data_IF_767365091232
#
_entry.id   IF_767365091232
#
_cell.length_a   1.000
_cell.length_b   1.000
_cell.length_c   1.000
_cell.angle_alpha   90.00
_cell.angle_beta   90.00
_cell.angle_gamma   90.00
#
_symmetry.space_group_name_H-M   'P 1'
#
loop_
_entity.id
_entity.type
_entity.pdbx_description
1 polymer ?
#
# COMPACT_ATOMS: atom_id res chain seq x y z
N UNK A 1 20.99 5.77 24.17
CA UNK A 1 20.59 4.28 25.28
C UNK A 1 20.17 4.61 25.95
N UNK A 2 20.74 5.16 27.18
CA UNK A 2 19.42 5.37 28.55
C UNK A 2 17.97 5.35 28.07
N UNK A 3 17.28 6.26 27.28
CA UNK A 3 16.12 6.18 26.98
C UNK A 3 15.49 4.92 26.34
N UNK A 4 16.06 3.86 25.52
CA UNK A 4 15.84 2.61 25.48
C UNK A 4 15.58 1.60 26.44
N UNK A 5 16.81 2.04 27.13
CA UNK A 5 16.89 0.88 28.47
C UNK A 5 15.79 1.32 29.17
N UNK A 6 15.27 2.37 29.62
CA UNK A 6 14.19 2.70 30.31
C UNK A 6 13.12 2.17 29.88
N UNK A 7 13.12 2.32 28.28
CA UNK A 7 11.67 1.68 28.04
C UNK A 7 11.72 0.26 28.39
N UNK A 8 12.89 -0.55 27.79
CA UNK A 8 12.94 -2.10 28.04
C UNK A 8 12.99 -2.77 29.05
N UNK A 9 14.06 -1.94 30.19
CA UNK A 9 14.00 -2.06 31.33
C UNK A 9 12.53 -2.71 32.38
N UNK A 10 12.09 -0.96 32.41
CA UNK A 10 10.94 -0.69 32.71
C UNK A 10 9.73 -1.27 32.33
N UNK A 11 9.65 -1.30 31.24
CA UNK A 11 8.40 -2.51 30.34
C UNK A 11 7.03 -1.52 31.20
N UNK A 12 7.00 -0.02 31.82
CA UNK A 12 5.47 0.30 32.13
C UNK A 12 4.98 0.91 30.42
N UNK A 13 3.85 0.53 29.95
CA UNK A 13 2.81 1.68 29.09
C UNK A 13 2.91 2.73 29.17
N UNK A 14 3.21 3.14 29.90
CA UNK A 14 3.35 4.82 30.19
C UNK A 14 4.22 5.21 31.49
N UNK A 15 4.59 6.48 30.48
CA UNK A 15 5.17 7.38 30.95
C UNK A 15 5.05 8.46 32.20
N UNK A 16 3.88 8.33 32.53
CA UNK A 16 3.25 8.59 33.89
C UNK A 16 4.15 8.56 35.49
N UNK A 17 4.52 7.71 35.60
CA UNK A 17 5.56 7.28 37.10
C UNK A 17 6.83 7.76 36.60
N UNK A 18 7.48 8.14 35.25
CA UNK A 18 8.74 8.51 35.06
C UNK A 18 9.06 10.04 35.43
N UNK A 19 10.13 10.05 35.96
CA UNK A 19 10.54 11.71 36.36
C UNK A 19 11.28 12.48 35.55
N UNK A 20 11.15 11.65 34.39
CA UNK A 20 11.62 12.56 33.59
C UNK A 20 10.76 12.65 32.11
N UNK A 21 9.12 12.41 32.78
CA UNK A 21 8.20 12.13 31.93
C UNK A 21 8.20 13.87 31.03
N UNK A 22 8.06 14.96 31.55
CA UNK A 22 8.58 16.06 30.32
C UNK A 22 9.47 16.34 29.45
N UNK A 23 10.45 15.40 29.73
CA UNK A 23 11.62 15.83 28.76
C UNK A 23 10.88 15.32 27.16
N UNK A 24 11.00 15.96 26.03
CA UNK A 24 10.68 15.55 24.65
C UNK A 24 10.99 14.72 24.03
N UNK A 25 12.67 14.66 23.96
CA UNK A 25 13.46 13.89 23.46
C UNK A 25 12.63 12.18 24.27
N UNK A 26 12.46 12.28 25.25
CA UNK A 26 12.54 10.66 26.25
C UNK A 26 10.65 10.00 25.44
N UNK A 27 9.74 11.54 25.55
CA UNK A 27 8.53 11.19 25.10
C UNK A 27 8.31 10.60 23.65
N UNK A 28 9.65 11.56 22.57
CA UNK A 28 9.27 10.65 21.33
C UNK A 28 10.34 9.19 21.32
N UNK A 29 10.97 9.48 21.73
CA UNK A 29 11.61 7.73 22.03
C UNK A 29 10.56 6.54 22.27
N UNK A 30 10.07 7.07 23.49
CA UNK A 30 9.22 5.94 23.82
C UNK A 30 7.71 5.87 22.77
N UNK A 31 7.80 6.49 22.22
CA UNK A 31 6.47 6.73 21.57
C UNK A 31 6.88 5.97 20.02
N UNK A 32 7.97 5.70 19.67
CA UNK A 32 8.81 5.34 18.69
C UNK A 32 8.85 3.63 18.87
N UNK A 33 9.17 3.70 20.41
CA UNK A 33 9.33 2.22 20.95
C UNK A 33 8.25 1.59 20.83
N UNK A 34 7.34 2.30 21.45
CA UNK A 34 5.52 1.58 21.58
C UNK A 34 5.31 1.24 20.26
N UNK A 35 4.96 2.37 19.59
CA UNK A 35 4.90 2.18 17.94
C UNK A 35 5.12 0.61 17.08
N UNK A 36 6.67 0.47 17.50
CA UNK A 36 7.39 -0.73 17.04
C UNK A 36 7.26 -1.82 17.59
N UNK A 37 6.65 -1.75 18.87
CA UNK A 37 6.34 -2.80 19.82
C UNK A 37 5.21 -3.11 19.38
N UNK A 38 4.00 -2.59 19.38
CA UNK A 38 2.44 -3.44 18.90
C UNK A 38 2.85 -3.19 17.42
N UNK A 39 3.47 -3.10 16.67
CA UNK A 39 3.56 -3.82 15.46
C UNK A 39 4.51 -5.28 15.65
N UNK A 40 5.30 -5.57 16.32
CA UNK A 40 6.02 -6.91 16.60
C UNK A 40 4.51 -7.42 17.14
N UNK A 41 4.42 -7.38 17.92
CA UNK A 41 2.96 -7.79 18.79
C UNK A 41 2.29 -8.57 17.42
N UNK A 42 1.27 -7.79 16.65
CA UNK A 42 0.61 -7.98 15.97
C UNK A 42 1.13 -8.92 14.64
N UNK A 43 2.67 -8.50 14.68
CA UNK A 43 3.32 -9.91 13.76
C UNK A 43 3.47 -11.40 14.58
N UNK A 44 3.66 -11.23 15.75
CA UNK A 44 3.20 -12.23 16.66
C UNK A 44 1.92 -13.28 16.86
N UNK A 45 0.80 -12.47 17.06
CA UNK A 45 -0.53 -12.49 16.92
C UNK A 45 -1.09 -13.37 15.31
N UNK A 46 -0.23 -12.80 14.72
CA UNK A 46 -0.72 -13.22 13.19
C UNK A 46 0.07 -14.68 13.04
N UNK A 47 1.33 -14.94 13.35
CA UNK A 47 1.97 -15.39 13.11
C UNK A 47 1.04 -16.89 14.21
N UNK A 48 0.56 -16.53 15.23
CA UNK A 48 0.42 -17.41 16.35
C UNK A 48 -1.21 -18.36 15.78
N UNK A 49 -1.80 -17.48 14.96
CA UNK A 49 -3.18 -17.56 14.31
C UNK A 49 -2.98 -18.55 13.21
N UNK A 50 -1.85 -18.27 12.21
CA UNK A 50 -1.67 -19.42 11.41
C UNK A 50 -1.01 -20.33 11.24
N UNK A 51 -0.24 -20.43 12.94
CA UNK A 51 0.49 -22.05 13.31
C UNK A 51 -0.48 -22.42 13.79
N UNK A 52 -1.39 -22.33 14.42
CA UNK A 52 -2.48 -22.79 14.78
C UNK A 52 -3.96 -23.44 13.89
N UNK A 53 -4.11 -22.89 12.92
CA UNK A 53 -4.59 -23.31 11.84
C UNK A 53 -3.49 -24.61 10.94
N UNK A 54 -2.21 -24.55 10.91
CA UNK A 54 -1.13 -25.35 10.11
C UNK A 54 -1.65 -26.31 10.89
N UNK A 55 -1.38 -26.77 12.68
CA UNK A 55 -1.40 -27.63 13.29
C UNK A 55 -2.81 -28.14 13.28
N UNK A 56 -4.45 -27.78 13.36
CA UNK A 56 -5.18 -27.92 13.29
C UNK A 56 -5.63 -28.85 11.72
N UNK A 57 -5.06 -28.24 10.93
CA UNK A 57 -5.46 -28.85 9.40
C UNK A 57 -4.00 -30.27 9.26
N UNK A 58 -3.21 -30.55 10.29
CA UNK A 58 -2.29 -31.59 10.49
C UNK A 58 -2.92 -32.46 11.25
N UNK A 59 -3.48 -32.00 11.73
CA UNK A 59 -4.28 -33.01 12.74
C UNK A 59 -5.51 -33.67 12.09
N UNK A 60 -6.02 -32.96 11.25
CA UNK A 60 -7.19 -33.41 10.34
C UNK A 60 -7.08 -34.52 9.44
N UNK A 61 -7.76 -35.84 9.60
CA UNK A 61 -7.74 -36.70 8.77
C UNK A 61 -8.16 -37.02 7.04
N UNK A 62 -8.53 -35.84 7.19
CA UNK A 62 -9.60 -35.29 5.84
C UNK A 62 -8.14 -35.20 4.67
N UNK A 63 -8.91 -35.74 3.52
CA UNK A 63 -7.62 -35.37 2.20
C UNK A 63 -7.39 -34.22 2.01
N UNK A 64 -8.17 -33.15 1.79
CA UNK A 64 -8.27 -31.67 1.86
C UNK A 64 -7.47 -31.72 2.82
N UNK A 65 -6.65 -31.52 3.85
CA UNK A 65 -6.34 -31.36 4.90
C UNK A 65 -4.91 -30.73 4.33
N UNK A 66 -4.31 -32.01 3.38
CA UNK A 66 -3.16 -31.45 3.39
C UNK A 66 -2.72 -30.60 1.89
N UNK A 67 -3.69 -30.31 1.57
CA UNK A 67 -3.43 -28.95 0.72
C UNK A 67 -3.91 -27.22 1.13
N UNK A 68 -4.86 -27.76 2.55
CA UNK A 68 -5.47 -26.85 3.47
C UNK A 68 -3.97 -26.37 4.11
N UNK A 69 -2.92 -27.45 4.28
CA UNK A 69 -1.52 -27.67 5.77
C UNK A 69 -0.36 -26.60 4.73
N UNK A 70 -0.69 -27.28 3.27
CA UNK A 70 1.03 -26.18 2.36
C UNK A 70 0.04 -24.67 1.80
N UNK A 71 -0.85 -24.44 1.70
CA UNK A 71 -1.43 -23.04 1.44
C UNK A 71 -1.44 -22.42 2.80
N UNK A 72 -1.64 -22.82 4.20
CA UNK A 72 -1.74 -22.17 5.14
C UNK A 72 -0.44 -21.49 5.27
N UNK A 73 0.70 -22.72 5.28
CA UNK A 73 2.15 -22.88 5.25
C UNK A 73 2.67 -21.37 4.50
N UNK A 74 2.31 -21.98 3.07
CA UNK A 74 2.40 -21.06 1.98
C UNK A 74 2.22 -19.49 2.13
N UNK A 75 0.95 -19.24 2.74
CA UNK A 75 0.48 -18.07 2.75
C UNK A 75 1.25 -17.23 3.86
N UNK A 76 2.32 -18.35 5.30
CA UNK A 76 3.07 -17.57 6.22
C UNK A 76 4.19 -17.37 5.30
N UNK A 77 4.61 -17.79 4.50
CA UNK A 77 6.26 -17.59 4.32
C UNK A 77 5.70 -15.98 3.27
N UNK A 78 4.72 -16.13 2.43
CA UNK A 78 4.93 -14.83 1.51
C UNK A 78 4.64 -13.68 2.47
N UNK A 79 3.86 -13.97 3.92
CA UNK A 79 3.31 -12.88 4.73
C UNK A 79 5.05 -12.24 5.21
N UNK A 80 5.23 -13.49 5.98
CA UNK A 80 6.85 -13.18 6.53
C UNK A 80 7.89 -12.57 5.79
N UNK A 81 7.56 -12.84 4.20
CA UNK A 81 8.76 -12.25 3.23
C UNK A 81 8.36 -10.60 3.30
N UNK A 82 6.90 -10.34 3.49
CA UNK A 82 6.59 -9.18 2.91
C UNK A 82 6.61 -8.22 4.21
N UNK A 83 6.74 -8.51 5.44
CA UNK A 83 7.09 -7.76 6.69
C UNK A 83 8.46 -7.60 6.83
N UNK A 84 9.28 -8.63 6.74
CA UNK A 84 11.10 -8.39 6.62
C UNK A 84 11.27 -7.32 5.62
N UNK A 85 10.62 -7.59 4.48
CA UNK A 85 10.93 -6.60 3.12
C UNK A 85 10.60 -4.97 3.78
N UNK A 86 9.22 -4.71 3.97
CA UNK A 86 8.52 -3.48 5.09
C UNK A 86 9.42 -2.97 6.18
N UNK A 87 10.06 -4.00 7.43
CA UNK A 87 10.99 -3.22 8.31
C UNK A 87 11.79 -2.95 7.84
N UNK A 88 12.49 -3.93 7.17
CA UNK A 88 14.22 -3.66 6.45
C UNK A 88 14.15 -2.58 5.79
N UNK A 89 13.35 -1.82 5.01
CA UNK A 89 13.71 -1.16 3.91
C UNK A 89 13.43 0.06 4.69
N UNK A 90 12.33 -0.13 5.77
CA UNK A 90 12.72 1.25 6.88
C UNK A 90 14.04 1.54 7.51
N UNK A 91 14.61 0.64 7.49
CA UNK A 91 16.79 1.15 7.78
C UNK A 91 17.41 2.21 6.94
N UNK A 92 16.83 2.28 5.68
CA UNK A 92 17.65 3.25 4.96
C UNK A 92 18.19 4.33 5.00
N UNK A 93 19.48 5.06 5.52
CA UNK A 93 19.70 6.41 5.90
C UNK A 93 19.02 6.98 5.34
N UNK A 94 18.31 6.78 3.87
CA UNK A 94 18.17 7.70 2.54
C UNK A 94 17.06 9.14 2.86
N UNK A 95 16.31 8.57 3.74
CA UNK A 95 14.95 9.06 4.22
C UNK A 95 15.15 10.33 4.91
N UNK A 96 16.71 10.53 5.71
CA UNK A 96 16.64 11.47 6.28
C UNK A 96 17.09 12.74 6.28
N UNK A 97 17.76 13.02 5.06
CA UNK A 97 18.70 13.99 4.32
C UNK A 97 17.70 14.33 2.98
N UNK A 98 16.92 15.54 3.31
CA UNK A 98 16.21 16.45 2.48
C UNK A 98 17.25 17.71 2.12
N UNK A 99 17.71 17.23 1.34
CA UNK A 99 19.27 18.92 1.57
C UNK A 99 18.10 19.63 0.95
N UNK A 100 17.70 21.28 1.63
CA UNK A 100 16.86 21.97 0.96
C UNK A 100 17.53 22.04 0.12
N UNK A 101 16.58 22.30 -1.29
CA UNK A 101 16.37 22.67 -2.47
C UNK A 101 17.04 23.88 -2.81
N UNK A 102 18.09 24.35 -3.61
CA UNK A 102 19.15 25.44 -3.87
C UNK A 102 18.02 25.98 -4.76
N UNK A 103 17.82 27.63 -4.57
CA UNK A 103 16.80 28.50 -5.19
C UNK A 103 17.07 28.09 -6.34
N UNK A 104 16.20 28.37 -7.38
CA UNK A 104 16.01 27.87 -8.89
C UNK A 104 16.89 29.36 -9.24
N UNK A 105 17.72 30.01 -10.07
CA UNK A 105 18.55 30.73 -10.78
C UNK A 105 17.29 31.77 -11.53
N UNK A 106 17.33 32.49 -11.61
CA UNK A 106 16.07 33.74 -11.52
C UNK A 106 16.82 33.53 -13.69
N UNK A 107 15.99 33.27 -14.54
CA UNK A 107 16.28 33.29 -15.82
C UNK A 107 15.60 35.18 -16.08
N UNK A 108 16.25 35.12 -17.07
CA UNK A 108 15.84 36.86 -17.59
C UNK A 108 14.87 36.39 -18.56
N UNK A 109 13.96 36.77 -18.35
CA UNK A 109 12.43 36.27 -19.43
C UNK A 109 12.56 37.89 -20.20
N UNK A 110 13.71 38.00 -21.42
CA UNK A 110 13.44 39.03 -22.49
C UNK A 110 12.15 39.32 -22.58
N UNK A 111 11.23 40.84 -22.25
CA UNK A 111 9.86 40.35 -23.02
C UNK A 111 10.04 40.87 -24.24
N UNK A 112 9.17 40.49 -25.07
CA UNK A 112 8.28 40.86 -26.37
C UNK A 112 7.11 40.81 -26.25
N UNK A 113 6.21 41.56 -25.98
CA UNK A 113 5.09 41.96 -26.49
C UNK A 113 3.92 40.83 -26.96
N UNK A 114 3.07 41.39 -26.15
CA UNK A 114 1.44 41.77 -26.49
C UNK A 114 0.37 40.27 -27.33
N UNK A 115 -0.49 40.12 -26.07
CA UNK A 115 -1.96 39.95 -26.44
C UNK A 115 -2.35 39.18 -25.44
N UNK A 116 -2.97 39.00 -24.27
CA UNK A 116 -4.55 38.91 -23.95
C UNK A 116 -4.59 37.36 -23.85
N UNK A 117 -4.73 36.67 -22.63
CA UNK A 117 -6.34 35.55 -22.09
C UNK A 117 -5.34 35.99 -21.07
N UNK A 118 -6.33 35.38 -19.62
CA UNK A 118 -6.14 35.37 -18.08
C UNK A 118 -6.73 33.53 -18.69
N UNK A 119 -5.59 32.73 -18.19
CA UNK A 119 -5.61 31.55 -17.77
C UNK A 119 -5.14 31.36 -16.01
N UNK A 120 -6.23 31.07 -15.11
CA UNK A 120 -5.58 30.48 -14.44
C UNK A 120 -4.90 28.94 -14.31
N UNK A 121 -3.69 28.79 -14.31
CA UNK A 121 -3.23 27.93 -14.31
C UNK A 121 -2.46 26.97 -12.81
N UNK A 122 -3.92 26.21 -13.13
CA UNK A 122 -4.15 25.25 -12.06
C UNK A 122 -3.10 24.07 -12.47
N UNK A 123 -2.41 23.52 -11.43
CA UNK A 123 -1.35 22.31 -11.12
C UNK A 123 -2.13 20.90 -11.59
N UNK A 124 -2.15 21.00 -12.92
CA UNK A 124 -2.92 20.02 -13.52
C UNK A 124 -1.27 19.05 -14.13
N UNK A 125 -1.44 17.41 -12.73
CA UNK A 125 -0.75 16.90 -13.28
C UNK A 125 -0.97 15.90 -14.66
N UNK A 126 -0.11 15.61 -15.48
CA UNK A 126 -0.68 15.02 -16.69
C UNK A 126 -1.85 14.35 -16.76
N UNK A 127 -2.39 14.94 -17.31
CA UNK A 127 -3.88 13.99 -17.68
C UNK A 127 -3.42 13.04 -18.80
N UNK A 128 -3.19 11.62 -18.44
CA UNK A 128 -2.96 10.74 -19.60
C UNK A 128 -4.71 10.81 -19.92
N UNK A 129 -4.79 10.92 -21.23
CA UNK A 129 -6.04 11.15 -21.71
C UNK A 129 -7.23 9.30 -22.13
N UNK A 130 -7.52 9.85 -20.95
CA UNK A 130 -8.26 8.35 -20.75
C UNK A 130 -9.38 8.43 -21.79
N UNK A 131 -9.85 8.22 -23.12
CA UNK A 131 -10.75 8.07 -23.55
C UNK A 131 -10.69 7.02 -23.19
N UNK A 132 -12.22 6.50 -23.96
CA UNK A 132 -12.85 5.45 -23.47
C UNK A 132 -11.96 4.53 -24.31
N UNK A 133 -11.44 3.84 -23.48
CA UNK A 133 -10.30 2.80 -24.36
C UNK A 133 -11.14 1.65 -24.76
N UNK A 134 -11.14 1.07 -26.00
CA UNK A 134 -11.69 -0.62 -26.20
C UNK A 134 -11.64 -1.32 -24.81
N UNK A 135 -10.32 -1.14 -23.89
CA UNK A 135 -10.41 -2.11 -22.72
C UNK A 135 -12.15 -1.69 -21.68
N UNK A 136 -12.05 -0.17 -21.33
CA UNK A 136 -13.33 -0.10 -21.29
C UNK A 136 -14.81 -0.21 -21.47
N UNK A 137 -14.57 -0.73 -22.89
CA UNK A 137 -15.92 -1.20 -23.51
C UNK A 137 -16.08 -2.80 -22.61
N UNK A 138 -14.75 -3.22 -22.99
CA UNK A 138 -14.75 -4.19 -22.99
C UNK A 138 -15.03 -5.10 -21.52
N UNK A 139 -14.43 -4.32 -20.45
CA UNK A 139 -15.13 -4.71 -19.28
C UNK A 139 -16.86 -4.14 -19.12
N UNK A 140 -17.16 -2.90 -19.39
CA UNK A 140 -18.73 -2.95 -19.48
C UNK A 140 -19.28 -4.46 -19.99
N UNK A 141 -19.22 -4.30 -21.08
CA UNK A 141 -19.75 -5.41 -22.29
C UNK A 141 -19.64 -6.90 -21.11
N UNK A 142 -18.62 -7.18 -20.60
CA UNK A 142 -18.05 -8.28 -19.76
C UNK A 142 -19.00 -8.73 -18.55
N UNK A 143 -19.34 -7.28 -17.84
CA UNK A 143 -20.00 -6.66 -16.45
C UNK A 143 -21.73 -7.13 -16.93
N UNK A 144 -22.08 -6.95 -18.60
CA UNK A 144 -23.78 -6.75 -18.87
C UNK A 144 -23.65 -8.16 -19.05
N UNK A 145 -23.08 -9.21 -19.71
CA UNK A 145 -23.16 -10.46 -19.85
C UNK A 145 -22.84 -11.52 -18.94
N UNK A 146 -22.56 -11.17 -17.68
CA UNK A 146 -22.37 -11.85 -16.93
C UNK A 146 -23.75 -11.22 -15.33
N UNK A 147 -24.82 -10.90 -15.78
CA UNK A 147 -26.09 -10.30 -15.10
C UNK A 147 -25.94 -10.69 -14.02
N UNK A 148 -25.49 -9.38 -13.21
CA UNK A 148 -25.49 -9.31 -11.46
C UNK A 148 -24.75 -10.04 -10.49
N UNK A 149 -23.92 -11.03 -11.08
CA UNK A 149 -22.85 -11.69 -10.26
C UNK A 149 -21.90 -10.71 -9.69
N UNK A 150 -20.93 -11.25 -9.02
CA UNK A 150 -19.73 -10.62 -8.16
C UNK A 150 -18.73 -10.46 -9.61
N UNK A 151 -17.98 -9.37 -9.39
CA UNK A 151 -17.03 -8.99 -10.42
C UNK A 151 -15.75 -10.35 -10.51
N UNK A 152 -15.44 -11.11 -11.64
CA UNK A 152 -14.43 -11.78 -11.36
C UNK A 152 -13.31 -11.30 -12.15
N UNK A 153 -12.55 -10.17 -11.62
CA UNK A 153 -11.30 -9.26 -12.05
C UNK A 153 -10.18 -10.35 -12.99
N UNK A 154 -9.67 -11.63 -12.36
CA UNK A 154 -8.77 -12.41 -12.53
C UNK A 154 -9.47 -12.61 -14.10
N UNK A 155 -10.61 -13.40 -14.21
CA UNK A 155 -11.19 -14.32 -15.83
C UNK A 155 -11.39 -12.91 -16.56
N UNK A 156 -12.01 -11.95 -16.12
CA UNK A 156 -12.16 -10.41 -17.00
C UNK A 156 -10.82 -9.73 -17.40
N UNK A 157 -9.49 -9.78 -16.70
CA UNK A 157 -7.99 -9.91 -17.06
C UNK A 157 -7.61 -10.64 -18.10
N UNK A 158 -7.73 -12.03 -17.75
CA UNK A 158 -7.45 -13.25 -18.50
C UNK A 158 -8.08 -13.32 -20.14
N UNK A 159 -9.20 -13.07 -20.21
CA UNK A 159 -10.32 -12.62 -21.75
C UNK A 159 -9.88 -11.42 -22.40
N UNK A 160 -9.30 -10.34 -21.44
CA UNK A 160 -9.30 -9.07 -22.30
C UNK A 160 -7.78 -8.86 -22.84
N UNK A 161 -7.28 -9.79 -22.55
CA UNK A 161 -5.46 -10.70 -22.94
C UNK A 161 -5.40 -11.29 -23.88
N UNK A 162 -6.75 -12.53 -24.24
CA UNK A 162 -6.69 -12.75 -25.20
C UNK A 162 -7.27 -12.31 -26.52
N UNK A 163 -7.63 -10.76 -25.95
CA UNK A 163 -8.81 -10.43 -26.64
C UNK A 163 -7.50 -9.18 -27.05
N UNK A 164 -6.51 -9.21 -26.94
CA UNK A 164 -5.20 -8.54 -26.92
C UNK A 164 -5.44 -6.91 -26.10
N UNK A 165 -6.57 -6.88 -25.28
CA UNK A 165 -6.78 -5.77 -24.49
C UNK A 165 -6.07 -5.25 -23.38
N UNK A 166 -5.77 -4.95 -22.74
CA UNK A 166 -5.13 -4.44 -21.40
C UNK A 166 -3.36 -5.09 -21.72
N UNK A 167 -2.91 -4.66 -22.48
CA UNK A 167 -1.24 -4.78 -22.54
C UNK A 167 -1.09 -3.44 -21.83
N UNK A 168 -1.40 -2.66 -21.60
CA UNK A 168 -0.58 -1.42 -20.70
C UNK A 168 -0.79 -2.21 -19.31
N UNK A 169 -1.17 -3.04 -18.66
CA UNK A 169 -1.77 -3.33 -17.09
C UNK A 169 -1.27 -4.92 -16.84
N UNK A 170 -0.71 -4.50 -15.73
CA UNK A 170 0.42 -5.31 -15.38
C UNK A 170 -0.22 -6.96 -14.39
N UNK A 171 -1.46 -6.85 -14.19
CA UNK A 171 -2.67 -7.27 -13.30
C UNK A 171 -3.64 -7.26 -13.47
N UNK A 172 -4.62 -8.28 -13.17
CA UNK A 172 -6.28 -7.90 -12.83
C UNK A 172 -6.25 -6.44 -11.99
N UNK A 173 -5.50 -6.63 -11.08
CA UNK A 173 -5.60 -5.80 -9.90
C UNK A 173 -5.32 -4.36 -10.39
N UNK A 174 -4.71 -3.95 -11.58
CA UNK A 174 -4.72 -2.55 -12.15
C UNK A 174 -5.62 -2.24 -12.69
N UNK A 175 -6.70 -3.43 -13.84
CA UNK A 175 -7.39 -2.91 -14.23
C UNK A 175 -8.69 -2.69 -13.05
N UNK A 176 -8.92 -3.18 -12.34
CA UNK A 176 -10.07 -3.17 -11.04
C UNK A 176 -9.73 -1.84 -10.76
N UNK A 177 -8.36 -1.00 -10.25
CA UNK A 177 -8.30 0.16 -9.95
C UNK A 177 -8.89 1.21 -10.95
N UNK A 178 -7.95 0.70 -11.96
CA UNK A 178 -8.29 2.06 -13.53
C UNK A 178 -9.90 1.84 -13.88
N UNK A 179 -10.99 0.86 -13.69
CA UNK A 179 -12.39 1.15 -13.46
C UNK A 179 -12.94 1.71 -12.60
N UNK A 180 -11.92 1.79 -11.27
CA UNK A 180 -13.04 2.08 -10.08
C UNK A 180 -12.32 3.71 -10.49
N UNK A 181 -11.17 4.30 -10.17
CA UNK A 181 -10.86 5.68 -10.50
C UNK A 181 -11.98 6.12 -11.97
N UNK A 182 -12.20 5.24 -13.02
CA UNK A 182 -12.89 6.25 -14.14
C UNK A 182 -14.23 5.93 -14.02
N UNK A 183 -15.22 5.34 -12.93
CA UNK A 183 -16.18 5.06 -12.34
C UNK A 183 -16.53 6.38 -11.61
N UNK A 184 -15.59 6.88 -10.52
CA UNK A 184 -15.86 7.65 -9.75
C UNK A 184 -15.78 9.08 -10.75
N UNK A 185 -14.73 9.08 -11.60
CA UNK A 185 -14.56 10.07 -12.27
C UNK A 185 -15.66 10.37 -12.81
N UNK A 186 -16.71 10.06 -13.52
CA UNK A 186 -18.16 9.93 -14.32
C UNK A 186 -19.38 10.20 -13.84
N UNK A 187 -19.30 10.17 -12.23
CA UNK A 187 -20.32 10.59 -10.87
C UNK A 187 -19.96 12.13 -10.64
N UNK A 188 -19.05 12.59 -10.91
CA UNK A 188 -18.60 13.80 -10.27
C UNK A 188 -18.72 14.93 -11.25
N UNK A 189 -19.16 14.45 -12.46
CA UNK A 189 -19.45 15.67 -13.61
C UNK A 189 -21.21 15.61 -13.79
#
# INVERSE_FOLDING_TARGET
MVALDIFFTKQKRSLLGLRERKDPTLQLLYRIAKEKMEVLLDVCDQMTKQIQKIVRSANDPAPSSKEKLFCYAQDRLDYLSTCKRKYSSAFRPSDLVVTPMEDPKELEILETGNNNSRETHVDQLPEVDLHDSDDLQFIRTYMKERKNRRMKWADCYSEGCKKGLFKSYKNAGSVKEMFHRMKKKSTTG
#
